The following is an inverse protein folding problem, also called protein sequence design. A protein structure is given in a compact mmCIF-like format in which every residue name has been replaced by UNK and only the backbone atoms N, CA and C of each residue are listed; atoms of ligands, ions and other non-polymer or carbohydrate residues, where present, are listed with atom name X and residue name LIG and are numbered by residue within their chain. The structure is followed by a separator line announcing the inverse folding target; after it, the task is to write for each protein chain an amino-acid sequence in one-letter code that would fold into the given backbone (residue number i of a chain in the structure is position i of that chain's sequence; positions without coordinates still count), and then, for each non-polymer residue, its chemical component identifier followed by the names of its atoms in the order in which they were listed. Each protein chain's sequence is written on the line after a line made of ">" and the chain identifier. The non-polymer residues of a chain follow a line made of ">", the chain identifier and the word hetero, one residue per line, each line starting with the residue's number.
data_IF_407779687359
#
_entry.id   IF_407779687359
#
_cell.length_a   1.000
_cell.length_b   1.000
_cell.length_c   1.000
_cell.angle_alpha   90.00
_cell.angle_beta   90.00
_cell.angle_gamma   90.00
#
_symmetry.space_group_name_H-M   'P 1'
#
loop_
_entity.id
_entity.type
_entity.pdbx_description
1 polymer ?
#
# COMPACT_ATOMS: atom_id res chain seq x y z
N UNK A 1 5.63 11.67 14.32
CA UNK A 1 4.47 11.78 14.68
C UNK A 1 4.26 10.90 15.84
N UNK A 2 4.52 9.75 15.86
CA UNK A 2 3.81 8.43 16.92
C UNK A 2 4.94 9.37 18.43
N UNK A 3 5.90 9.57 18.24
CA UNK A 3 6.58 9.91 19.11
C UNK A 3 5.72 11.22 20.29
N UNK A 4 4.61 11.96 19.64
CA UNK A 4 3.90 12.89 19.94
C UNK A 4 2.72 12.46 20.62
N UNK A 5 2.27 11.04 19.90
CA UNK A 5 0.71 10.03 20.46
C UNK A 5 0.00 11.07 18.89
N UNK A 6 0.45 11.27 18.14
CA UNK A 6 -0.62 11.00 16.90
C UNK A 6 0.07 10.32 16.00
N UNK A 7 -1.37 9.41 15.60
CA UNK A 7 -1.78 8.67 14.91
C UNK A 7 -1.60 8.92 13.07
N UNK A 8 -0.82 8.34 12.67
CA UNK A 8 -0.72 8.46 10.88
C UNK A 8 -1.73 6.75 10.50
N UNK A 9 -2.76 7.35 9.71
CA UNK A 9 -3.59 6.63 9.40
C UNK A 9 -3.14 6.54 7.75
N UNK A 10 -3.72 5.33 6.98
CA UNK A 10 -3.08 4.41 5.89
C UNK A 10 -4.34 5.91 4.81
N UNK A 11 -4.16 5.30 3.59
CA UNK A 11 -4.44 6.15 2.47
C UNK A 11 -5.56 5.88 2.30
N UNK A 12 -6.62 6.98 2.25
CA UNK A 12 -7.82 6.30 1.62
C UNK A 12 -8.50 7.12 0.73
N UNK A 13 -9.04 6.19 -0.43
CA UNK A 13 -9.54 6.71 -1.79
C UNK A 13 -10.28 8.06 -1.53
N UNK A 14 -11.29 7.95 -0.34
CA UNK A 14 -12.42 8.49 0.29
C UNK A 14 -12.36 9.90 0.78
N UNK A 15 -11.38 9.63 1.61
CA UNK A 15 -10.89 10.70 2.50
C UNK A 15 -9.57 11.42 2.28
N UNK A 16 -8.37 10.66 1.65
CA UNK A 16 -7.06 11.21 1.26
C UNK A 16 -7.40 12.73 0.14
N UNK A 17 -6.66 13.36 0.85
CA UNK A 17 -6.41 14.70 -0.08
C UNK A 17 -4.80 14.69 -0.82
N UNK A 18 -4.18 15.60 -1.25
CA UNK A 18 -3.30 15.58 -2.25
C UNK A 18 -1.93 16.09 -0.55
N UNK A 19 -2.54 16.58 0.07
CA UNK A 19 -1.65 16.63 1.22
C UNK A 19 -2.02 16.18 2.53
N UNK A 20 -0.99 16.38 3.60
CA UNK A 20 -1.91 15.02 4.66
C UNK A 20 -2.53 16.22 5.55
N UNK A 21 -3.90 15.09 6.09
CA UNK A 21 -4.98 15.99 6.25
C UNK A 21 -5.00 15.59 7.91
N UNK A 22 -5.17 16.87 8.92
CA UNK A 22 -5.67 16.76 10.22
C UNK A 22 -6.82 15.92 10.64
N UNK A 23 -7.24 14.44 10.88
CA UNK A 23 -8.91 14.35 11.09
C UNK A 23 -8.76 13.83 12.77
N UNK A 24 -9.72 13.94 12.92
CA UNK A 24 -10.34 13.91 14.90
C UNK A 24 -9.36 12.60 15.32
N UNK A 25 -8.85 11.55 14.45
CA UNK A 25 -8.37 10.26 14.65
C UNK A 25 -6.74 10.11 14.58
N UNK A 26 -6.79 11.25 14.26
CA UNK A 26 -4.77 11.45 13.63
C UNK A 26 -4.48 12.33 12.13
N UNK A 27 -3.85 11.72 11.77
CA UNK A 27 -3.70 12.26 10.52
C UNK A 27 -3.54 11.59 9.34
N UNK A 28 -4.45 11.72 8.08
CA UNK A 28 -4.54 11.01 6.98
C UNK A 28 -3.56 11.39 5.92
N UNK A 29 -2.93 10.20 5.58
CA UNK A 29 -1.94 10.19 4.51
C UNK A 29 -2.09 10.70 3.57
N UNK A 30 -0.88 11.53 2.91
CA UNK A 30 -1.08 12.40 1.47
C UNK A 30 -1.11 11.72 0.47
N UNK A 31 -1.66 11.52 -0.91
CA UNK A 31 -2.17 10.76 -2.31
C UNK A 31 -0.69 11.49 -2.74
N UNK A 32 -0.10 12.83 -2.47
CA UNK A 32 0.83 12.98 -3.33
C UNK A 32 2.29 12.04 -2.67
N UNK A 33 2.25 11.89 -1.87
CA UNK A 33 3.00 11.19 -1.27
C UNK A 33 3.24 9.55 -1.64
N UNK A 34 2.49 8.84 -2.33
CA UNK A 34 2.58 7.80 -2.88
C UNK A 34 3.15 7.50 -4.34
N UNK A 35 4.31 6.65 -4.22
CA UNK A 35 4.75 6.59 -5.73
C UNK A 35 3.76 6.60 -6.92
N UNK A 36 4.16 6.97 -7.85
CA UNK A 36 3.72 6.53 -9.07
C UNK A 36 1.79 6.92 -9.35
N UNK A 37 1.87 7.90 -8.29
CA UNK A 37 0.90 8.90 -7.93
C UNK A 37 1.28 10.15 -9.03
N UNK A 38 0.58 10.98 -9.96
CA UNK A 38 0.93 12.11 -10.33
C UNK A 38 0.03 13.07 -9.90
N UNK A 39 0.24 14.34 -9.79
CA UNK A 39 -0.94 15.26 -9.65
C UNK A 39 -2.25 15.68 -10.01
N UNK A 40 -1.78 15.50 -11.45
CA UNK A 40 -3.07 14.98 -12.37
C UNK A 40 -3.92 13.99 -12.12
N UNK A 41 -3.58 12.66 -11.74
CA UNK A 41 -4.20 11.69 -11.18
C UNK A 41 -4.75 11.93 -10.03
N UNK A 42 -4.11 12.71 -8.86
CA UNK A 42 -4.70 13.02 -7.58
C UNK A 42 -6.20 14.35 -7.91
N UNK A 43 -5.98 15.55 -8.67
CA UNK A 43 -6.95 15.88 -9.22
C UNK A 43 -8.13 15.63 -9.64
N UNK A 44 -7.80 14.55 -10.76
CA UNK A 44 -8.95 13.37 -11.36
C UNK A 44 -9.53 12.46 -10.20
N UNK A 45 -9.27 12.07 -9.37
CA UNK A 45 -10.00 11.64 -8.65
C UNK A 45 -10.61 11.95 -7.40
N UNK A 46 -9.88 13.24 -6.90
CA UNK A 46 -10.79 14.32 -6.05
C UNK A 46 -12.10 15.18 -6.21
N UNK A 47 -11.96 15.63 -7.40
CA UNK A 47 -12.39 16.15 -8.51
C UNK A 47 -13.80 15.07 -8.33
N UNK A 48 -13.26 14.15 -9.11
CA UNK A 48 -14.43 13.27 -9.56
C UNK A 48 -15.71 12.47 -7.74
N UNK A 49 -14.98 12.61 -6.88
CA UNK A 49 -15.75 12.27 -5.57
C UNK A 49 -16.36 13.40 -5.02
N UNK A 50 -15.47 14.53 -5.64
CA UNK A 50 -16.15 15.80 -5.04
C UNK A 50 -17.70 15.86 -5.81
N UNK A 51 -17.76 15.86 -6.97
CA UNK A 51 -18.71 16.11 -8.12
C UNK A 51 -19.74 15.29 -7.76
N UNK A 52 -19.52 13.70 -8.14
CA UNK A 52 -20.44 12.45 -8.21
C UNK A 52 -20.38 11.48 -6.79
N UNK A 53 -20.37 12.52 -5.39
CA UNK A 53 -19.79 11.52 -4.38
C UNK A 53 -18.92 10.35 -4.16
N UNK A 54 -18.30 10.03 -3.20
CA UNK A 54 -18.01 8.73 -2.83
C UNK A 54 -17.81 7.91 -3.81
N UNK A 55 -16.67 6.98 -3.99
CA UNK A 55 -16.33 5.84 -4.44
C UNK A 55 -17.23 4.78 -3.76
N UNK A 56 -18.22 3.66 -3.85
CA UNK A 56 -18.21 2.73 -3.73
C UNK A 56 -18.13 1.05 -3.25
N UNK A 57 -17.21 1.24 -4.53
CA UNK A 57 -16.41 -0.26 -4.68
C UNK A 57 -15.35 0.26 -5.49
N UNK A 58 -14.05 -0.48 -5.75
CA UNK A 58 -13.21 -0.79 -6.77
C UNK A 58 -13.60 -0.73 -7.96
N UNK A 59 -14.73 -1.24 -8.33
CA UNK A 59 -14.93 -1.42 -10.24
C UNK A 59 -15.85 0.18 -10.48
N UNK A 60 -16.84 0.64 -9.03
CA UNK A 60 -17.19 2.09 -9.80
C UNK A 60 -15.77 3.32 -9.50
N UNK A 61 -15.04 3.28 -8.89
CA UNK A 61 -13.77 4.00 -8.92
C UNK A 61 -13.09 3.52 -10.41
N UNK A 62 -12.96 2.28 -10.90
CA UNK A 62 -12.41 2.13 -12.19
C UNK A 62 -13.20 2.83 -13.10
N UNK A 63 -14.16 2.60 -13.35
CA UNK A 63 -15.63 3.17 -14.56
C UNK A 63 -15.49 4.76 -14.65
N UNK A 64 -15.29 5.22 -13.52
CA UNK A 64 -15.52 6.92 -13.38
C UNK A 64 -14.00 7.49 -13.59
N UNK A 65 -12.97 6.41 -13.08
CA UNK A 65 -11.24 7.22 -13.32
C UNK A 65 -10.47 6.93 -14.38
N UNK A 66 -10.54 5.83 -14.73
CA UNK A 66 -10.27 4.88 -15.90
C UNK A 66 -10.69 5.36 -17.57
N UNK A 67 -9.35 6.09 -18.08
CA UNK A 67 -9.56 6.93 -19.56
C UNK A 67 -8.94 8.26 -19.31
N UNK A 68 -8.87 8.59 -17.91
CA UNK A 68 -8.42 10.13 -17.70
C UNK A 68 -7.13 9.87 -17.47
N UNK A 69 -6.58 11.29 -16.48
CA UNK A 69 -5.42 11.04 -15.98
C UNK A 69 -4.73 9.62 -15.09
N UNK A 70 -5.69 8.79 -14.66
CA UNK A 70 -5.53 7.74 -14.12
C UNK A 70 -4.62 6.64 -14.63
N UNK A 71 -3.74 6.52 -14.74
CA UNK A 71 -2.71 4.87 -14.95
C UNK A 71 -2.73 3.51 -14.19
N UNK A 72 -1.87 2.74 -15.25
CA UNK A 72 -2.13 1.44 -14.60
C UNK A 72 -1.06 1.49 -12.93
N UNK A 73 0.03 2.06 -13.11
CA UNK A 73 0.71 1.99 -12.41
C UNK A 73 0.31 3.15 -11.00
N UNK A 74 -0.91 3.75 -11.24
CA UNK A 74 -1.42 4.78 -10.20
C UNK A 74 -2.28 3.78 -9.27
N UNK A 75 -3.20 2.83 -9.84
CA UNK A 75 -4.04 2.12 -9.91
C UNK A 75 -3.41 1.19 -8.64
N UNK A 76 -2.62 0.40 -9.17
CA UNK A 76 -1.42 -0.48 -8.25
C UNK A 76 -0.78 -0.02 -7.37
N UNK A 77 -0.36 1.02 -7.59
CA UNK A 77 0.29 1.63 -6.19
C UNK A 77 -0.69 2.32 -5.19
N UNK A 78 -1.87 2.71 -5.38
CA UNK A 78 -3.06 3.03 -4.35
C UNK A 78 -3.53 1.59 -4.21
N UNK A 79 -3.35 0.27 -4.65
CA UNK A 79 -3.87 -0.86 -4.37
C UNK A 79 -2.98 -0.86 -3.07
N UNK A 80 -1.64 -1.71 -3.47
CA UNK A 80 -0.87 -1.76 -2.50
C UNK A 80 -0.37 -0.81 -1.40
N UNK A 81 -1.33 0.18 -1.24
CA UNK A 81 -0.85 1.23 0.17
C UNK A 81 -2.41 1.15 0.63
N UNK A 82 -3.33 0.50 -0.22
CA UNK A 82 -4.48 -0.09 0.79
C UNK A 82 -5.30 1.22 0.86
N UNK A 83 -5.30 1.82 -0.67
CA UNK A 83 -6.35 2.90 -0.55
C UNK A 83 -7.30 2.35 -0.95
N UNK A 84 -7.68 1.27 -1.23
CA UNK A 84 -9.20 0.95 -1.37
C UNK A 84 -9.56 -0.34 -0.53
N UNK A 85 -9.02 -0.66 0.48
CA UNK A 85 -9.22 -1.78 1.86
C UNK A 85 -11.23 -1.12 2.41
N UNK A 86 -11.16 -0.28 2.38
CA UNK A 86 -12.72 -0.16 2.46
C UNK A 86 -13.72 0.09 1.16
N UNK A 87 -13.29 -0.85 0.46
CA UNK A 87 -14.11 -0.71 -0.77
C UNK A 87 -15.10 -2.30 -1.34
N UNK A 88 -14.29 -3.03 -0.19
CA UNK A 88 -15.21 -4.37 0.05
C UNK A 88 -14.21 -5.61 -0.90
N UNK A 89 -13.47 -6.12 -1.96
CA UNK A 89 -12.31 -6.89 -2.24
C UNK A 89 -10.67 -6.34 -1.10
N UNK A 90 -10.60 -8.01 -1.34
CA UNK A 90 -9.27 -7.79 -0.58
C UNK A 90 -8.14 -7.24 -1.83
N UNK A 91 -6.91 -6.81 -1.08
CA UNK A 91 -5.75 -6.43 -1.91
C UNK A 91 -5.29 -7.17 -2.95
N UNK A 92 -5.02 -8.61 -3.10
CA UNK A 92 -5.06 -10.03 -3.79
C UNK A 92 -5.93 -9.71 -5.13
N UNK A 93 -6.99 -9.69 -4.94
CA UNK A 93 -7.98 -9.87 -5.56
C UNK A 93 -8.03 -8.82 -6.68
N UNK A 94 -7.95 -7.33 -6.02
CA UNK A 94 -7.82 -6.02 -6.94
C UNK A 94 -6.59 -6.33 -7.97
N UNK A 95 -5.51 -6.55 -7.22
CA UNK A 95 -3.74 -6.65 -7.95
C UNK A 95 -4.31 -8.11 -8.79
N UNK A 96 -5.25 -9.31 -8.64
CA UNK A 96 -5.21 -9.93 -10.02
C UNK A 96 -5.93 -9.39 -11.14
N UNK A 97 -7.22 -8.67 -10.68
CA UNK A 97 -7.97 -8.22 -11.81
C UNK A 97 -7.81 -6.77 -12.41
N UNK A 98 -7.29 -5.80 -11.91
CA UNK A 98 -7.30 -4.21 -12.22
C UNK A 98 -6.96 -3.90 -13.53
N UNK A 99 -5.73 -5.14 -14.21
CA UNK A 99 -5.44 -5.13 -15.75
C UNK A 99 -6.87 -5.04 -16.52
N UNK A 100 -7.87 -6.10 -16.00
CA UNK A 100 -9.10 -6.16 -16.74
C UNK A 100 -9.80 -5.08 -17.06
N UNK A 101 -10.05 -4.12 -16.20
CA UNK A 101 -10.66 -2.94 -15.73
C UNK A 101 -10.17 -1.77 -17.18
N UNK A 102 -8.79 -2.13 -17.36
CA UNK A 102 -8.47 -1.04 -18.34
C UNK A 102 -7.90 -1.36 -19.77
N UNK A 103 -8.07 -2.93 -19.91
CA UNK A 103 -8.55 -3.38 -21.00
C UNK A 103 -9.89 -3.16 -21.48
N UNK A 104 -10.99 -3.41 -20.80
CA UNK A 104 -11.89 -3.36 -21.08
C UNK A 104 -12.48 -1.62 -21.21
N UNK A 105 -11.91 -0.45 -20.60
CA UNK A 105 -12.12 1.13 -20.65
C UNK A 105 -11.57 1.46 -22.45
N UNK A 106 -10.29 1.20 -22.54
CA UNK A 106 -9.63 1.13 -24.04
C UNK A 106 -10.64 1.13 -24.99
N UNK A 107 -11.00 -0.24 -24.80
CA UNK A 107 -11.69 -1.12 -25.96
C UNK A 107 -13.12 -0.20 -25.89
N UNK A 108 -13.45 0.27 -25.13
CA UNK A 108 -14.81 1.34 -25.14
C UNK A 108 -14.62 2.40 -25.84
N UNK A 109 -13.23 2.81 -25.54
CA UNK A 109 -12.88 4.30 -25.95
C UNK A 109 -12.23 4.62 -27.59
N UNK A 110 -12.16 2.86 -28.09
CA UNK A 110 -11.46 2.89 -29.08
C UNK A 110 -12.87 2.42 -30.33
N UNK A 111 -14.04 2.51 -29.90
CA UNK A 111 -15.36 2.02 -30.47
C UNK A 111 -16.21 3.48 -30.37
N UNK A 112 -16.10 4.04 -30.48
CA UNK A 112 -16.76 5.47 -30.07
C UNK A 112 -16.91 6.49 -31.91
N UNK A 113 -16.61 5.31 -32.94
CA UNK A 113 -16.80 6.02 -34.31
C UNK A 113 -18.06 5.82 -34.14
N UNK A 114 -19.06 7.17 -34.14
CA UNK A 114 -20.32 7.55 -34.81
C UNK A 114 -21.70 6.44 -34.53
N UNK A 115 -22.33 6.53 -33.69
CA UNK A 115 -23.79 6.45 -33.52
C UNK A 115 -23.90 4.65 -33.46
N UNK A 116 -23.20 4.00 -33.78
CA UNK A 116 -23.79 2.51 -33.42
C UNK A 116 -23.81 2.07 -31.76
N UNK A 117 -25.06 2.00 -31.26
CA UNK A 117 -25.27 1.69 -29.72
C UNK A 117 -25.34 0.19 -30.05
N UNK A 118 -23.95 -0.46 -29.38
CA UNK A 118 -24.02 -2.23 -29.30
C UNK A 118 -24.91 -2.90 -28.55
N UNK A 119 -25.76 -3.12 -29.07
CA UNK A 119 -26.96 -3.91 -28.90
C UNK A 119 -25.52 -5.53 -27.70
N UNK A 120 -24.63 -5.60 -28.08
CA UNK A 120 -23.59 -6.71 -27.18
C UNK A 120 -23.43 -6.54 -25.58
N UNK A 121 -23.71 -4.73 -25.78
CA UNK A 121 -23.38 -4.42 -24.27
C UNK A 121 -24.57 -4.82 -23.33
N UNK A 122 -25.54 -5.17 -23.92
CA UNK A 122 -26.63 -5.34 -22.63
C UNK A 122 -26.87 -6.66 -22.67
N UNK A 123 -26.10 -7.84 -22.65
CA UNK A 123 -26.24 -9.05 -22.76
C UNK A 123 -24.93 -9.59 -22.27
N UNK A 124 -24.07 -8.89 -21.70
CA UNK A 124 -22.94 -9.38 -20.93
C UNK A 124 -22.88 -8.97 -19.58
N UNK A 125 -23.64 -7.99 -19.21
CA UNK A 125 -23.74 -7.78 -17.87
C UNK A 125 -23.94 -8.66 -16.46
N UNK A 126 -24.99 -9.45 -16.94
CA UNK A 126 -25.35 -10.52 -16.26
C UNK A 126 -24.55 -11.98 -15.72
N UNK A 127 -24.43 -12.58 -17.12
CA UNK A 127 -23.14 -13.10 -17.25
C UNK A 127 -21.77 -12.96 -16.64
N UNK A 128 -21.19 -11.86 -16.45
CA UNK A 128 -19.85 -10.99 -16.34
C UNK A 128 -20.08 -11.25 -15.10
N UNK A 129 -21.04 -10.60 -14.18
CA UNK A 129 -21.19 -10.29 -13.00
C UNK A 129 -21.72 -11.91 -12.13
N UNK A 130 -22.12 -12.90 -12.62
CA UNK A 130 -22.37 -14.15 -12.04
C UNK A 130 -21.09 -14.84 -11.79
N UNK A 131 -20.05 -14.53 -13.09
CA UNK A 131 -18.85 -15.35 -12.89
C UNK A 131 -17.62 -14.54 -11.73
N UNK A 132 -17.79 -13.93 -11.74
CA UNK A 132 -17.03 -12.19 -10.30
C UNK A 132 -17.77 -12.98 -9.24
N UNK A 133 -18.94 -13.15 -9.09
CA UNK A 133 -19.47 -13.36 -7.67
C UNK A 133 -18.57 -14.74 -7.50
N UNK A 134 -18.35 -15.69 -7.87
CA UNK A 134 -18.26 -16.98 -8.13
C UNK A 134 -16.34 -17.21 -7.85
N UNK A 135 -15.76 -15.80 -8.09
CA UNK A 135 -14.10 -15.89 -8.04
C UNK A 135 -14.15 -14.94 -6.57
N UNK A 136 -14.77 -14.16 -6.18
CA UNK A 136 -14.55 -13.59 -4.88
C UNK A 136 -14.95 -14.11 -3.91
N UNK A 137 -15.28 -15.28 -3.48
CA UNK A 137 -14.70 -15.99 -2.24
C UNK A 137 -13.51 -17.23 -2.41
N UNK A 138 -12.80 -17.30 -3.48
CA UNK A 138 -11.64 -18.04 -3.09
C UNK A 138 -10.33 -16.98 -3.14
N UNK A 139 -10.31 -15.58 -3.12
CA UNK A 139 -8.99 -14.99 -3.16
C UNK A 139 -8.89 -14.56 -1.65
N UNK A 140 -7.82 -15.42 -0.24
CA UNK A 140 -7.42 -14.92 0.82
C UNK A 140 -6.98 -13.90 0.54
N UNK A 141 -6.48 -12.58 1.26
CA UNK A 141 -5.43 -11.76 1.39
C UNK A 141 -4.62 -12.10 1.60
N UNK A 142 -3.16 -11.55 1.49
CA UNK A 142 -1.84 -11.18 1.68
C UNK A 142 -1.55 -11.94 2.93
N UNK A 143 -0.67 -12.24 3.35
CA UNK A 143 -0.27 -12.31 5.21
C UNK A 143 -0.01 -10.87 5.06
N UNK A 144 0.03 -10.31 6.28
CA UNK A 144 0.26 -9.06 6.80
C UNK A 144 2.03 -8.88 6.59
N UNK A 145 2.82 -9.50 6.86
CA UNK A 145 3.92 -9.35 6.07
C UNK A 145 4.05 -8.97 4.78
N UNK A 146 3.12 -9.89 3.44
CA UNK A 146 3.22 -8.82 2.28
C UNK A 146 2.80 -7.61 2.15
N UNK A 147 1.70 -7.34 2.95
CA UNK A 147 1.06 -6.11 3.12
C UNK A 147 2.05 -5.28 3.52
N UNK A 148 2.93 -5.37 4.79
CA UNK A 148 3.93 -4.60 4.86
C UNK A 148 4.92 -3.97 3.74
N UNK A 149 5.48 -4.96 3.15
CA UNK A 149 6.25 -5.04 2.07
C UNK A 149 5.70 -4.34 1.04
N UNK A 150 4.73 -4.33 0.39
CA UNK A 150 3.93 -3.51 -0.38
C UNK A 150 3.58 -2.00 0.00
N UNK A 151 3.00 -2.00 1.51
CA UNK A 151 2.82 -0.40 1.61
C UNK A 151 4.43 0.22 1.74
N UNK A 152 5.35 -0.45 2.34
CA UNK A 152 6.81 0.02 1.99
C UNK A 152 7.45 0.39 0.75
N UNK A 153 7.07 -0.57 -0.05
CA UNK A 153 7.39 -0.09 -1.39
C UNK A 153 6.97 1.23 -2.08
N UNK A 154 5.49 1.53 -1.69
CA UNK A 154 4.99 2.89 -2.35
C UNK A 154 4.69 4.21 -1.74
N UNK A 155 4.60 3.50 -0.50
CA UNK A 155 4.67 4.89 0.71
C UNK A 155 6.60 5.23 0.76
N UNK A 156 6.96 4.20 1.21
CA UNK A 156 8.51 4.29 1.88
C UNK A 156 8.86 3.93 3.04
N UNK A 157 7.70 3.98 3.93
CA UNK A 157 7.54 3.62 5.30
C UNK A 157 6.27 2.53 5.67
N UNK A 158 6.37 2.60 6.64
CA UNK A 158 5.70 1.40 7.64
C UNK A 158 4.70 2.12 8.15
N UNK A 159 2.89 2.19 7.65
CA UNK A 159 1.76 3.15 8.56
C UNK A 159 1.54 2.03 9.53
N UNK A 160 0.58 0.93 8.40
CA UNK A 160 -0.39 -0.36 9.68
C UNK A 160 0.69 -1.21 10.35
N UNK A 161 1.64 -0.71 10.40
CA UNK A 161 2.78 -1.75 11.99
C UNK A 161 4.31 -1.85 11.13
N UNK A 162 4.98 -2.42 11.73
CA UNK A 162 6.14 -2.68 11.43
C UNK A 162 6.41 -4.40 11.73
N UNK A 163 7.01 -5.38 10.77
CA UNK A 163 7.63 -6.83 10.39
C UNK A 163 8.14 -7.28 12.00
N UNK A 164 8.88 -6.38 12.65
CA UNK A 164 8.97 -6.95 14.18
C UNK A 164 8.05 -6.80 14.73
N UNK A 165 6.78 -5.99 15.08
CA UNK A 165 5.89 -5.63 15.93
C UNK A 165 5.19 -7.02 16.88
N UNK A 166 5.20 -8.44 15.69
CA UNK A 166 4.39 -9.55 16.66
C UNK A 166 5.33 -9.99 17.92
N UNK A 167 7.31 -9.79 17.46
CA UNK A 167 8.04 -10.33 17.97
C UNK A 167 8.45 -9.28 19.23
N UNK A 168 8.04 -8.02 18.98
CA UNK A 168 8.52 -6.69 20.20
C UNK A 168 8.43 -6.91 21.44
N UNK A 169 6.93 -7.51 21.91
CA UNK A 169 6.58 -7.55 22.95
C UNK A 169 7.24 -8.71 24.12
N UNK A 170 7.16 -9.85 23.40
CA UNK A 170 8.18 -10.74 23.46
C UNK A 170 9.46 -10.52 24.05
N UNK A 171 9.98 -9.86 23.13
CA UNK A 171 11.78 -9.41 23.32
C UNK A 171 11.82 -8.29 24.50
N UNK A 172 10.96 -7.65 24.67
CA UNK A 172 10.56 -6.50 25.91
C UNK A 172 10.87 -7.42 27.14
N UNK A 173 9.63 -8.28 27.13
CA UNK A 173 9.95 -9.31 28.23
C UNK A 173 11.18 -9.92 28.47
N UNK A 174 11.86 -10.34 27.16
CA UNK A 174 13.22 -10.96 27.64
C UNK A 174 14.64 -10.24 27.68
N UNK A 175 13.72 -8.69 28.43
CA UNK A 175 14.93 -7.54 27.98
C UNK A 175 15.88 -7.06 27.04
N UNK A 176 15.18 -7.24 25.51
CA UNK A 176 15.47 -7.06 24.63
C UNK A 176 15.45 -5.59 24.52
N UNK A 177 16.38 -4.77 24.36
CA UNK A 177 16.81 -3.30 23.71
C UNK A 177 15.88 -2.86 22.21
N UNK A 178 15.73 -2.25 21.72
CA UNK A 178 15.39 -1.39 20.45
C UNK A 178 16.78 -1.05 19.87
N UNK A 179 16.66 -0.51 18.64
CA UNK A 179 17.59 0.12 17.87
C UNK A 179 18.27 1.26 18.60
N UNK A 180 17.24 1.99 18.92
CA UNK A 180 17.04 3.47 19.62
C UNK A 180 18.43 3.50 21.17
N UNK A 181 17.63 2.34 21.82
CA UNK A 181 18.13 1.96 23.21
C UNK A 181 19.69 2.23 22.96
N UNK A 182 19.95 0.96 21.73
CA UNK A 182 21.21 0.37 21.76
C UNK A 182 22.48 1.69 20.77
N UNK A 183 21.58 2.40 20.07
CA UNK A 183 22.72 3.52 19.60
C UNK A 183 22.82 4.10 20.08
N UNK A 184 22.10 4.40 21.79
CA UNK A 184 22.13 5.62 22.69
C UNK A 184 23.35 5.07 23.92
N UNK A 185 23.69 3.90 23.78
CA UNK A 185 24.58 3.30 24.61
C UNK A 185 26.39 3.89 24.52
N UNK A 186 26.40 4.09 25.71
CA UNK A 186 27.81 5.06 25.46
C UNK A 186 29.35 4.17 25.82
N UNK A 187 28.69 3.48 26.80
CA UNK A 187 29.80 2.25 27.11
C UNK A 187 30.05 1.20 26.24
N UNK A 188 31.36 0.99 25.82
CA UNK A 188 32.17 -0.10 25.26
C UNK A 188 31.89 -1.45 25.48
N UNK A 189 31.66 -2.10 24.71
CA UNK A 189 31.78 -3.58 25.12
C UNK A 189 30.50 -4.16 25.68
N UNK A 190 29.58 -3.61 25.67
CA UNK A 190 28.00 -4.09 26.45
C UNK A 190 27.60 -5.27 25.75
N UNK A 191 26.86 -6.45 25.81
CA UNK A 191 25.91 -7.49 25.37
C UNK A 191 25.33 -6.93 25.38
N UNK A 192 24.38 -6.97 24.29
CA UNK A 192 22.82 -6.83 24.13
C UNK A 192 22.02 -7.67 22.80
N UNK A 193 20.72 -8.12 23.47
CA UNK A 193 19.73 -8.66 22.82
C UNK A 193 18.90 -7.39 22.00
N UNK A 194 18.71 -7.81 20.14
CA UNK A 194 17.14 -7.19 19.74
C UNK A 194 17.13 -7.83 19.13
N UNK A 195 15.82 -7.10 18.61
CA UNK A 195 14.34 -7.86 17.64
C UNK A 195 15.13 -7.00 16.28
N UNK A 196 15.44 -7.21 15.19
CA UNK A 196 15.59 -6.21 13.49
C UNK A 196 14.78 -7.27 12.44
N UNK A 197 14.44 -6.31 11.82
CA UNK A 197 13.94 -6.77 10.06
C UNK A 197 15.33 -6.31 9.59
N UNK A 198 16.39 -7.46 8.67
CA UNK A 198 17.47 -7.79 8.22
C UNK A 198 17.37 -7.05 6.90
N UNK A 199 17.84 -5.57 6.69
CA UNK A 199 17.41 -4.71 5.11
C UNK A 199 18.01 -5.07 4.12
N UNK A 200 19.57 -5.44 4.34
CA UNK A 200 21.22 -5.63 3.67
C UNK A 200 21.86 -6.78 4.64
N UNK A 201 22.08 -7.40 4.00
CA UNK A 201 23.71 -8.12 4.37
C UNK A 201 24.95 -7.73 3.31
N UNK A 202 25.74 -7.49 3.46
CA UNK A 202 27.20 -7.50 2.91
C UNK A 202 28.35 -8.80 3.49
N UNK A 203 28.71 -9.22 2.75
CA UNK A 203 29.91 -10.30 3.16
C UNK A 203 31.19 -9.86 2.29
N UNK A 204 32.14 -9.64 3.51
CA UNK A 204 33.24 -9.56 3.07
C UNK A 204 34.51 -10.79 3.58
N UNK A 205 35.46 -10.86 2.92
CA UNK A 205 36.53 -11.57 3.26
C UNK A 205 37.90 -10.56 3.69
N UNK A 206 38.26 -10.71 4.88
CA UNK A 206 39.33 -10.25 5.75
C UNK A 206 40.97 -10.09 5.23
N UNK A 207 42.14 -9.47 5.27
CA UNK A 207 43.00 -9.56 5.01
C UNK A 207 43.80 -10.92 5.72
N UNK A 208 42.93 -11.56 6.41
CA UNK A 208 43.72 -12.81 7.25
C UNK A 208 42.82 -14.23 6.59
N UNK A 209 41.71 -13.77 6.00
CA UNK A 209 40.91 -14.86 5.26
C UNK A 209 39.95 -15.18 6.13
N UNK A 210 39.45 -14.65 7.19
CA UNK A 210 38.15 -14.52 7.60
C UNK A 210 36.95 -14.02 7.29
N UNK A 211 35.86 -14.49 7.37
CA UNK A 211 34.89 -14.23 7.06
C UNK A 211 33.75 -13.46 8.05
N UNK A 212 33.67 -11.85 7.65
CA UNK A 212 32.59 -10.51 7.73
C UNK A 212 31.68 -10.87 7.30
N UNK A 213 30.73 -10.23 8.59
CA UNK A 213 29.82 -9.93 7.20
C UNK A 213 28.92 -8.38 8.28
N UNK A 214 28.83 -7.36 7.44
CA UNK A 214 28.08 -6.52 7.59
C UNK A 214 26.54 -6.54 7.86
N UNK A 215 25.87 -6.61 8.57
CA UNK A 215 24.00 -6.69 8.37
C UNK A 215 23.40 -5.03 8.99
N UNK A 216 22.98 -4.22 7.55
CA UNK A 216 21.75 -3.07 8.39
C UNK A 216 20.05 -3.73 8.53
N UNK A 217 20.13 -3.21 10.01
CA UNK A 217 18.79 -3.87 10.26
C UNK A 217 18.05 -2.65 10.94
N UNK A 218 16.58 -2.88 11.08
CA UNK A 218 15.84 -1.93 11.61
C UNK A 218 14.69 -2.37 12.54
N UNK A 219 14.41 -1.50 13.63
CA UNK A 219 13.12 -1.58 14.36
C UNK A 219 11.92 -0.71 14.32
N UNK A 220 10.91 -0.93 14.86
CA UNK A 220 9.84 0.54 14.98
C UNK A 220 11.04 1.48 14.97
N UNK A 221 11.46 1.70 15.98
CA UNK A 221 12.20 2.85 16.91
C UNK A 221 13.43 3.17 15.49
N UNK A 222 14.04 2.77 15.08
CA UNK A 222 15.48 3.22 14.59
C UNK A 222 16.24 2.27 13.53
N UNK A 223 16.78 2.59 12.88
CA UNK A 223 17.84 1.72 11.66
C UNK A 223 19.44 1.95 12.38
N UNK A 224 20.00 0.76 12.60
CA UNK A 224 21.34 0.56 12.93
C UNK A 224 22.28 -0.51 11.39
#
# INVERSE_FOLDING_TARGET
>A
CEYNGVKILNPDINESYEGFTPIKSGIRYALLAIKNLGKNAIKTIIGERNQNGKFISFENFCERVIGKDVNRRAVESLIKCGAFDNLGHTRRWMLANYEEFFDNATTISGTNIDGQIDFFGMTQTETVQATRRNTEESMPEFSQKELLVMEKEVIGIYISGHPVSPYFSLGMACGFKTVEEVVNIKNENVEVAMVIDIKSRRMYTTKKNGKMCFIVGEDATSSV
#
